data_IF_833012323078
#
_entry.id   IF_833012323078
#
_cell.length_a   1.000
_cell.length_b   1.000
_cell.length_c   1.000
_cell.angle_alpha   90.00
_cell.angle_beta   90.00
_cell.angle_gamma   90.00
#
_symmetry.space_group_name_H-M   'P 1'
#
loop_
_entity.id
_entity.type
_entity.pdbx_description
1 polymer ?
#
# COMPACT_ATOMS: atom_id res chain seq x y z
N UNK A 1 -58.03 12.65 -8.52
CA UNK A 1 -56.59 12.29 -8.59
C UNK A 1 -55.68 13.16 -7.44
N UNK A 2 -54.93 12.70 -6.91
CA UNK A 2 -54.45 13.73 -5.52
C UNK A 2 -53.36 13.77 -5.66
N UNK A 3 -52.92 15.14 -5.42
CA UNK A 3 -52.01 16.50 -5.25
C UNK A 3 -51.58 15.85 -4.14
N UNK A 4 -51.20 14.47 -3.57
CA UNK A 4 -50.68 14.46 -2.08
C UNK A 4 -49.89 13.45 -2.66
N UNK A 5 -49.61 12.54 -3.56
CA UNK A 5 -48.25 11.76 -4.31
C UNK A 5 -47.08 12.01 -3.81
N UNK A 6 -46.74 12.98 -4.26
CA UNK A 6 -45.53 13.89 -4.15
C UNK A 6 -44.61 13.93 -2.56
N UNK A 7 -45.95 13.87 -1.97
CA UNK A 7 -45.08 14.09 -0.49
C UNK A 7 -44.75 13.45 0.33
N UNK A 8 -44.79 12.11 -0.06
CA UNK A 8 -44.40 10.93 0.68
C UNK A 8 -43.34 9.82 -0.47
N UNK A 9 -41.86 10.86 -0.76
CA UNK A 9 -41.19 10.15 -1.35
C UNK A 9 -40.46 9.64 -0.26
N UNK A 10 -40.51 8.56 -0.01
CA UNK A 10 -39.42 7.42 1.07
C UNK A 10 -38.63 7.82 0.98
N UNK A 11 -37.45 8.45 1.84
CA UNK A 11 -36.21 9.18 2.49
C UNK A 11 -35.28 8.09 2.82
N UNK A 12 -35.66 6.34 2.87
CA UNK A 12 -35.44 5.52 3.19
C UNK A 12 -34.48 5.05 2.13
N UNK A 13 -33.71 5.30 1.27
CA UNK A 13 -33.05 4.97 0.69
C UNK A 13 -30.96 5.75 1.16
N UNK A 14 -30.27 5.17 1.32
CA UNK A 14 -28.87 5.77 1.35
C UNK A 14 -28.26 6.62 0.27
N UNK A 15 -28.18 8.18 0.30
CA UNK A 15 -27.84 8.66 -0.68
C UNK A 15 -25.97 8.90 -0.77
N UNK A 16 -25.97 8.12 0.12
CA UNK A 16 -24.01 8.14 -0.45
C UNK A 16 -23.35 7.57 -1.20
N UNK A 17 -22.47 7.90 -2.45
CA UNK A 17 -21.89 7.15 -3.27
C UNK A 17 -20.78 6.89 -2.80
N UNK A 18 -20.25 5.96 -2.81
CA UNK A 18 -18.71 5.38 -2.40
C UNK A 18 -17.60 5.78 -3.73
N UNK A 19 -18.20 6.25 -5.02
CA UNK A 19 -17.80 6.25 -6.36
C UNK A 19 -16.22 7.26 -5.90
N UNK A 20 -15.30 6.42 -6.19
CA UNK A 20 -13.76 6.85 -6.42
C UNK A 20 -13.55 8.60 -6.76
N UNK A 21 -14.49 9.70 -7.02
CA UNK A 21 -14.40 10.46 -7.47
C UNK A 21 -14.01 11.56 -5.91
N UNK A 22 -14.75 11.05 -4.91
CA UNK A 22 -14.13 11.80 -3.82
C UNK A 22 -12.56 11.37 -2.92
N UNK A 23 -12.07 10.84 -4.10
CA UNK A 23 -10.47 10.37 -3.65
C UNK A 23 -9.81 10.85 -4.90
N UNK A 24 -9.88 11.89 -6.05
CA UNK A 24 -9.09 12.06 -6.45
C UNK A 24 -7.83 13.14 -5.81
N UNK A 25 -7.99 13.79 -4.65
CA UNK A 25 -6.95 14.42 -3.89
C UNK A 25 -6.01 13.76 -3.80
N UNK A 26 -6.42 12.27 -3.29
CA UNK A 26 -5.57 11.06 -2.98
C UNK A 26 -4.00 10.36 -4.13
N UNK A 27 -5.20 10.77 -5.62
CA UNK A 27 -4.35 10.39 -6.29
C UNK A 27 -3.48 11.31 -6.73
N UNK A 28 -2.86 11.12 -7.41
CA UNK A 28 -1.54 12.00 -7.82
C UNK A 28 0.24 11.67 -7.48
N UNK A 29 1.07 12.56 -8.34
CA UNK A 29 2.31 11.80 -7.56
C UNK A 29 3.07 13.02 -6.16
N UNK A 30 3.72 12.31 -5.70
CA UNK A 30 3.91 13.17 -4.11
C UNK A 30 4.78 14.31 -4.68
N UNK A 31 4.92 15.83 -3.52
CA UNK A 31 5.39 16.65 -3.72
C UNK A 31 7.35 16.53 -4.65
N UNK A 32 7.73 14.93 -4.10
CA UNK A 32 8.78 14.92 -4.56
C UNK A 32 9.03 14.46 -5.64
N UNK A 33 8.39 14.67 -6.66
CA UNK A 33 8.01 14.04 -8.11
C UNK A 33 8.28 12.15 -8.31
N UNK A 34 8.33 11.87 -6.90
CA UNK A 34 8.10 10.39 -7.13
C UNK A 34 7.14 9.53 -7.02
N UNK A 35 6.91 8.52 -7.80
CA UNK A 35 5.33 7.51 -7.28
C UNK A 35 5.32 7.06 -6.08
N UNK A 36 4.33 7.28 -5.49
CA UNK A 36 4.27 6.87 -4.25
C UNK A 36 2.58 5.59 -4.73
N UNK A 37 3.10 4.41 -4.39
CA UNK A 37 1.95 3.07 -4.39
C UNK A 37 2.25 2.47 -3.37
N UNK A 38 1.33 1.43 -3.24
CA UNK A 38 1.41 0.25 -2.11
C UNK A 38 2.45 -0.48 -2.00
N UNK A 39 3.41 -0.70 -3.17
CA UNK A 39 4.01 -1.85 -3.74
C UNK A 39 5.44 -0.83 -3.72
N UNK A 40 5.60 0.59 -4.00
CA UNK A 40 7.14 1.24 -3.69
C UNK A 40 6.91 1.59 -2.28
N UNK A 41 6.07 1.85 -1.52
CA UNK A 41 6.10 2.26 0.13
C UNK A 41 6.38 0.78 0.78
N UNK A 42 6.13 -0.27 0.52
CA UNK A 42 6.34 -1.53 1.08
C UNK A 42 8.06 -2.03 0.79
N UNK A 43 8.53 -1.35 -0.15
CA UNK A 43 10.30 -1.55 -0.58
C UNK A 43 10.82 -0.63 0.55
N UNK A 44 10.48 0.30 1.14
CA UNK A 44 10.81 1.43 2.08
C UNK A 44 10.77 0.31 3.63
N UNK A 45 12.34 0.07 3.76
CA UNK A 45 12.60 -0.74 5.70
C UNK A 45 11.17 0.30 6.34
N UNK A 46 11.42 1.10 6.84
CA UNK A 46 10.61 1.82 7.54
C UNK A 46 9.15 1.61 7.67
N UNK A 47 8.61 1.61 6.28
CA UNK A 47 7.19 1.50 5.72
C UNK A 47 6.74 0.08 5.82
N UNK A 48 7.94 -0.61 5.52
CA UNK A 48 7.71 -2.54 5.63
C UNK A 48 7.64 -3.04 7.33
N UNK A 49 8.46 -2.42 7.95
CA UNK A 49 8.45 -2.44 9.47
C UNK A 49 7.49 -2.58 10.09
N UNK A 50 6.95 -0.79 10.13
CA UNK A 50 5.55 -0.41 10.51
C UNK A 50 4.88 -1.45 10.29
N UNK A 51 4.28 -2.34 8.87
CA UNK A 51 3.11 -3.01 8.50
C UNK A 51 3.09 -4.27 9.12
N UNK A 52 4.23 -5.03 9.04
CA UNK A 52 4.72 -6.00 9.29
C UNK A 52 4.57 -6.34 10.91
N UNK A 53 4.93 -5.10 11.67
CA UNK A 53 4.74 -5.31 13.07
C UNK A 53 3.70 -4.89 13.65
N UNK A 54 2.84 -4.28 13.29
CA UNK A 54 1.31 -3.91 13.07
C UNK A 54 0.16 -5.64 12.86
N UNK A 55 0.79 -5.71 11.94
CA UNK A 55 0.03 -6.88 10.94
C UNK A 55 0.82 -8.08 12.45
N UNK A 56 1.48 -8.25 12.57
CA UNK A 56 1.80 -9.90 13.23
C UNK A 56 1.03 -9.45 14.89
N UNK A 57 1.48 -8.25 15.49
CA UNK A 57 0.90 -7.84 16.75
C UNK A 57 -0.60 -8.12 16.84
N UNK A 58 -1.36 -7.46 15.72
CA UNK A 58 -3.27 -8.21 15.58
C UNK A 58 -3.07 -9.62 15.56
N UNK A 59 -2.71 -10.18 14.53
CA UNK A 59 -2.45 -11.80 14.39
C UNK A 59 -2.10 -12.54 15.26
N UNK A 60 -1.48 -11.83 16.52
CA UNK A 60 -1.06 -13.05 17.32
C UNK A 60 -2.22 -12.97 18.41
N UNK A 61 -2.64 -11.92 18.32
CA UNK A 61 -4.19 -11.98 19.46
C UNK A 61 -4.80 -13.09 18.87
N UNK A 62 -5.63 -13.93 20.18
CA UNK A 62 -6.30 -14.99 19.69
C UNK A 62 -8.30 -14.47 19.73
N UNK A 63 -8.44 -14.81 18.59
CA UNK A 63 -9.74 -14.40 18.22
C UNK A 63 -10.89 -15.16 18.52
N UNK A 64 -11.53 -15.12 19.96
CA UNK A 64 -12.50 -15.58 20.42
C UNK A 64 -13.90 -15.51 19.99
N UNK A 65 -14.95 -16.56 19.90
CA UNK A 65 -16.57 -16.18 19.98
C UNK A 65 -16.78 -16.64 21.41
N UNK A 66 -17.88 -15.93 21.52
CA UNK A 66 -18.73 -16.02 23.04
C UNK A 66 -19.95 -16.04 22.61
N UNK A 67 -20.84 -16.37 23.80
CA UNK A 67 -22.05 -16.60 23.27
C UNK A 67 -22.44 -16.33 25.59
N UNK A 68 -23.51 -15.26 25.53
CA UNK A 68 -23.84 -15.31 26.61
C UNK A 68 -25.01 -16.60 26.96
N UNK A 69 -24.79 -16.29 28.86
CA UNK A 69 -25.10 -17.41 29.64
C UNK A 69 -26.75 -16.85 29.97
N UNK A 70 -27.14 -17.98 30.94
CA UNK A 70 -29.00 -17.36 30.93
C UNK A 70 -28.59 -17.35 32.33
N UNK A 71 -27.02 -16.88 32.67
CA UNK A 71 -26.59 -16.67 34.29
C UNK A 71 -26.35 -15.19 34.09
N UNK A 72 -26.11 -14.42 32.64
CA UNK A 72 -25.95 -13.32 32.24
C UNK A 72 -24.37 -13.12 32.18
N UNK A 73 -23.67 -13.80 32.32
CA UNK A 73 -21.98 -14.33 31.98
C UNK A 73 -21.79 -14.30 30.64
N UNK A 74 -20.58 -14.62 30.06
CA UNK A 74 -20.39 -14.65 28.84
C UNK A 74 -19.34 -16.02 28.71
N UNK A 75 -19.48 -17.21 28.24
CA UNK A 75 -18.98 -18.31 27.65
C UNK A 75 -18.16 -18.63 26.31
N UNK A 76 -16.96 -19.22 26.25
CA UNK A 76 -16.55 -19.42 25.01
C UNK A 76 -17.55 -20.49 23.82
N UNK A 77 -17.94 -19.84 22.48
CA UNK A 77 -18.88 -20.83 22.34
C UNK A 77 -17.81 -21.46 21.02
N UNK A 78 -17.34 -22.29 21.78
CA UNK A 78 -16.10 -23.40 21.03
C UNK A 78 -17.21 -24.54 20.00
N UNK A 79 -18.27 -24.50 20.45
CA UNK A 79 -19.43 -25.39 20.11
C UNK A 79 -19.93 -24.78 18.78
N UNK A 80 -19.85 -23.64 18.78
CA UNK A 80 -20.39 -22.64 17.35
C UNK A 80 -19.30 -22.90 15.97
N UNK A 81 -20.35 -23.30 15.00
CA UNK A 81 -19.15 -23.71 13.41
C UNK A 81 -18.23 -22.21 13.15
N UNK A 82 -18.50 -21.08 13.86
CA UNK A 82 -17.89 -20.01 13.54
C UNK A 82 -16.45 -19.94 14.27
N UNK A 83 -16.20 -20.83 15.15
CA UNK A 83 -15.33 -20.47 16.24
C UNK A 83 -14.19 -21.29 15.54
N UNK A 84 -14.37 -22.24 14.79
CA UNK A 84 -13.03 -23.11 14.47
C UNK A 84 -12.61 -22.24 13.50
N UNK A 85 -13.64 -21.37 12.16
CA UNK A 85 -13.18 -21.06 11.17
C UNK A 85 -12.26 -19.16 11.35
N UNK A 86 -12.78 -19.27 12.86
CA UNK A 86 -12.41 -17.36 13.11
C UNK A 86 -10.86 -17.57 14.25
N UNK A 87 -10.89 -18.56 14.97
CA UNK A 87 -10.05 -18.62 15.84
C UNK A 87 -8.82 -20.10 15.14
N UNK A 88 -9.07 -20.80 14.59
CA UNK A 88 -8.03 -21.77 13.94
C UNK A 88 -8.03 -21.83 12.27
N UNK A 89 -9.11 -21.87 11.16
CA UNK A 89 -8.76 -22.27 10.18
C UNK A 89 -9.35 -21.78 9.49
N UNK A 90 -9.41 -20.74 8.67
CA UNK A 90 -10.69 -19.60 8.28
C UNK A 90 -10.81 -20.06 6.51
N UNK A 91 -9.66 -20.84 6.36
CA UNK A 91 -9.96 -21.88 4.81
C UNK A 91 -8.99 -22.84 4.73
N UNK A 92 -8.56 -23.87 3.82
CA UNK A 92 -7.91 -24.60 4.31
C UNK A 92 -6.25 -24.53 3.50
N UNK A 93 -6.11 -23.14 3.14
CA UNK A 93 -4.83 -22.63 2.46
C UNK A 93 -4.26 -21.87 3.63
N UNK A 94 -4.67 -21.11 4.72
CA UNK A 94 -4.04 -20.57 6.10
C UNK A 94 -4.69 -20.56 7.05
N UNK A 95 -3.46 -20.96 7.89
CA UNK A 95 -4.13 -20.27 9.56
C UNK A 95 -4.69 -18.99 9.67
N UNK A 96 -5.71 -19.04 11.18
CA UNK A 96 -6.10 -17.80 11.40
C UNK A 96 -5.11 -16.61 11.61
N UNK A 97 -3.88 -16.87 12.58
CA UNK A 97 -2.62 -16.40 11.98
C UNK A 97 -2.51 -15.57 10.51
N UNK A 98 -2.34 -16.07 9.66
CA UNK A 98 -2.29 -15.48 8.37
C UNK A 98 -3.46 -14.99 7.71
N UNK A 99 -4.14 -15.39 7.60
CA UNK A 99 -5.49 -14.91 7.73
C UNK A 99 -5.37 -13.60 8.20
N UNK A 100 -5.30 -13.04 9.66
CA UNK A 100 -5.76 -12.25 10.46
C UNK A 100 -4.45 -10.94 9.53
N UNK A 101 -3.51 -11.44 9.41
CA UNK A 101 -2.04 -10.58 9.27
C UNK A 101 -2.36 -10.54 8.00
N UNK A 102 -3.00 -10.75 7.09
CA UNK A 102 -3.67 -10.54 5.62
C UNK A 102 -4.13 -9.50 5.85
N UNK A 103 -5.13 -9.75 6.23
CA UNK A 103 -6.08 -8.10 6.56
C UNK A 103 -5.34 -7.57 7.26
N UNK A 104 -5.03 -7.49 8.29
CA UNK A 104 -4.26 -6.28 8.28
C UNK A 104 -3.48 -5.60 7.93
N UNK A 105 -2.68 -6.34 7.02
CA UNK A 105 -1.71 -5.44 6.00
C UNK A 105 -2.45 -4.92 5.27
N UNK A 106 -3.58 -5.57 4.28
CA UNK A 106 -4.71 -4.98 3.60
C UNK A 106 -5.03 -3.76 4.12
N UNK A 107 -5.51 -3.83 5.40
CA UNK A 107 -5.89 -2.46 5.89
C UNK A 107 -4.95 -1.48 5.88
N UNK A 108 -3.38 -1.56 6.64
CA UNK A 108 -2.25 -0.56 6.85
C UNK A 108 -2.16 -0.14 5.15
N UNK A 109 -2.00 -1.02 4.51
CA UNK A 109 -2.16 -0.58 3.03
C UNK A 109 -2.74 0.28 2.34
N UNK A 110 -4.56 -0.71 1.91
CA UNK A 110 -5.51 0.25 1.28
C UNK A 110 -6.49 0.65 2.44
N UNK A 111 -6.21 0.38 3.97
CA UNK A 111 -7.25 1.08 4.46
C UNK A 111 -8.87 0.41 4.79
N UNK A 112 -8.95 -0.90 3.56
CA UNK A 112 -9.61 -1.25 3.84
C UNK A 112 -9.49 -3.26 3.53
N UNK A 113 -10.08 -4.14 4.59
CA UNK A 113 -9.88 -5.36 3.68
C UNK A 113 -11.32 -6.28 3.55
N UNK A 114 -11.09 -6.98 2.79
CA UNK A 114 -12.03 -7.87 2.26
C UNK A 114 -12.14 -9.12 2.59
N UNK A 115 -13.02 -9.70 3.22
CA UNK A 115 -12.75 -11.60 2.65
C UNK A 115 -14.35 -12.20 2.21
N UNK A 116 -14.09 -12.85 1.44
CA UNK A 116 -15.30 -13.44 0.56
C UNK A 116 -15.50 -14.55 1.64
N UNK A 117 -16.93 -14.72 1.82
CA UNK A 117 -17.82 -15.70 2.65
C UNK A 117 -18.37 -16.54 2.01
N UNK A 118 -17.46 -17.64 1.83
CA UNK A 118 -18.16 -19.16 1.08
C UNK A 118 -19.14 -19.76 2.15
N UNK A 119 -20.25 -20.25 1.15
CA UNK A 119 -21.41 -21.29 2.27
C UNK A 119 -21.62 -22.61 1.30
N UNK A 120 -21.95 -23.24 2.32
CA UNK A 120 -22.43 -24.50 1.77
C UNK A 120 -23.82 -24.31 1.20
N UNK A 121 -24.70 -25.44 0.75
CA UNK A 121 -26.03 -25.36 0.31
C UNK A 121 -26.82 -25.24 1.08
N UNK A 122 -26.50 -25.65 2.58
CA UNK A 122 -27.48 -24.91 3.48
C UNK A 122 -27.45 -23.70 4.28
N UNK A 123 -26.54 -22.86 3.47
CA UNK A 123 -26.06 -21.52 3.99
C UNK A 123 -24.95 -21.23 4.95
N UNK A 124 -24.62 -22.36 5.90
CA UNK A 124 -23.80 -22.09 6.63
C UNK A 124 -22.64 -21.92 6.15
N UNK A 125 -21.59 -20.84 6.73
CA UNK A 125 -20.26 -20.33 6.93
C UNK A 125 -19.46 -21.52 6.77
N UNK A 126 -18.76 -21.62 5.55
CA UNK A 126 -17.76 -22.78 5.44
C UNK A 126 -15.96 -22.38 5.23
N UNK A 127 -16.00 -21.59 4.94
CA UNK A 127 -14.45 -20.82 4.55
C UNK A 127 -14.24 -19.06 4.19
N UNK A 128 -13.87 -18.48 4.52
CA UNK A 128 -13.26 -16.98 4.64
C UNK A 128 -12.24 -16.63 3.83
N UNK A 129 -12.11 -16.29 2.55
CA UNK A 129 -10.61 -15.90 1.61
C UNK A 129 -10.61 -14.65 1.78
N UNK A 130 -9.37 -14.07 1.55
CA UNK A 130 -8.88 -12.70 1.37
C UNK A 130 -9.14 -12.21 0.35
N UNK A 131 -9.30 -11.23 -0.05
CA UNK A 131 -9.80 -10.56 -1.66
C UNK A 131 -8.68 -8.99 -1.88
N UNK A 132 -8.41 -9.03 -2.40
CA UNK A 132 -7.34 -7.96 -3.13
C UNK A 132 -8.35 -6.62 -2.84
N UNK A 133 -7.87 -5.66 -2.20
CA UNK A 133 -8.84 -4.23 -1.84
C UNK A 133 -8.47 -3.48 -3.00
N UNK A 134 -7.28 -3.46 -4.20
CA UNK A 134 -7.09 -2.83 -5.02
C UNK A 134 -7.90 -3.16 -6.09
N UNK A 135 -8.75 -4.33 -6.48
CA UNK A 135 -9.25 -5.03 -7.27
C UNK A 135 -10.91 -5.23 -6.74
N UNK A 136 -11.32 -4.83 -5.59
CA UNK A 136 -12.93 -4.23 -4.78
C UNK A 136 -12.84 -2.51 -5.05
N UNK A 137 -14.48 -2.85 -5.77
CA UNK A 137 -15.52 -1.28 -5.49
C UNK A 137 -16.32 -1.28 -4.72
N UNK A 138 -16.64 -0.88 -3.87
CA UNK A 138 -18.15 -0.47 -2.93
C UNK A 138 -18.95 0.62 -3.47
N UNK A 139 -20.11 -0.15 -4.28
CA UNK A 139 -21.22 1.07 -4.54
C UNK A 139 -22.69 0.51 -4.30
N UNK A 140 -23.36 1.55 -4.46
CA UNK A 140 -25.30 1.52 -4.25
C UNK A 140 -25.66 1.08 -5.20
N UNK A 141 -26.74 0.70 -5.66
CA UNK A 141 -27.34 0.48 -7.11
C UNK A 141 -28.52 1.57 -6.72
N UNK A 142 -29.10 1.19 -7.96
CA UNK A 142 -30.54 2.48 -8.53
C UNK A 142 -31.51 2.18 -6.91
N UNK A 143 -31.69 1.49 -6.18
CA UNK A 143 -32.66 1.15 -5.14
C UNK A 143 -31.79 1.43 -3.82
N UNK A 144 -30.41 1.88 -3.82
CA UNK A 144 -29.66 2.27 -2.80
C UNK A 144 -28.90 0.94 -1.91
N UNK A 145 -29.00 -0.27 -2.04
CA UNK A 145 -28.81 -1.19 -2.03
C UNK A 145 -27.09 -1.17 -2.07
N UNK A 146 -26.22 -1.33 -0.98
CA UNK A 146 -24.87 -1.61 -1.24
C UNK A 146 -24.52 -3.19 -1.93
N UNK A 147 -23.35 -2.83 -2.63
CA UNK A 147 -22.98 -4.01 -3.43
C UNK A 147 -21.38 -3.92 -3.62
N UNK A 148 -20.78 -4.69 -3.79
CA UNK A 148 -19.01 -5.15 -4.07
C UNK A 148 -19.16 -5.37 -5.45
N UNK A 149 -17.85 -5.12 -6.11
CA UNK A 149 -17.56 -5.55 -7.50
C UNK A 149 -15.91 -5.40 -7.58
N UNK A 150 -15.42 -6.94 -7.50
CA UNK A 150 -14.36 -7.73 -7.27
C UNK A 150 -14.14 -7.89 -8.89
N UNK A 151 -12.85 -7.34 -9.34
CA UNK A 151 -12.10 -7.74 -10.38
C UNK A 151 -11.57 -8.62 -10.55
N UNK A 152 -11.23 -9.85 -11.46
CA UNK A 152 -10.91 -10.68 -11.53
C UNK A 152 -9.60 -10.90 -12.56
N UNK A 153 -8.22 -11.41 -12.00
CA UNK A 153 -7.45 -11.46 -12.90
C UNK A 153 -7.50 -11.97 -14.50
N UNK A 154 -6.93 -11.69 -15.57
CA UNK A 154 -7.08 -12.90 -16.56
C UNK A 154 -6.34 -13.92 -16.42
N UNK A 155 -5.45 -13.94 -15.36
CA UNK A 155 -5.33 -15.63 -15.18
C UNK A 155 -6.24 -16.44 -13.91
N UNK A 156 -7.30 -15.82 -13.64
CA UNK A 156 -7.97 -16.46 -12.86
C UNK A 156 -9.59 -16.64 -13.44
N UNK A 157 -9.89 -15.62 -14.71
CA UNK A 157 -10.91 -15.83 -15.44
C UNK A 157 -10.76 -16.93 -16.90
N UNK A 158 -10.61 -18.08 -16.51
CA UNK A 158 -10.47 -19.50 -17.29
C UNK A 158 -12.01 -19.30 -18.38
N UNK A 159 -12.78 -18.11 -18.27
CA UNK A 159 -14.09 -17.70 -19.58
C UNK A 159 -14.01 -16.56 -20.00
N UNK A 160 -14.19 -16.01 -21.29
CA UNK A 160 -14.36 -15.10 -21.58
C UNK A 160 -15.78 -14.14 -21.24
N UNK A 161 -16.37 -14.63 -20.16
CA UNK A 161 -17.41 -13.80 -19.25
C UNK A 161 -16.91 -13.25 -18.24
N UNK A 162 -16.56 -11.82 -18.37
CA UNK A 162 -16.93 -11.28 -16.93
C UNK A 162 -15.88 -10.94 -16.61
N UNK A 163 -14.47 -9.68 -16.98
CA UNK A 163 -13.12 -9.37 -15.60
C UNK A 163 -13.92 -9.13 -14.80
N UNK A 164 -15.14 -8.97 -13.89
CA UNK A 164 -15.86 -8.47 -13.09
C UNK A 164 -17.15 -9.52 -12.33
N UNK A 165 -17.12 -9.61 -10.52
CA UNK A 165 -18.03 -10.63 -10.26
C UNK A 165 -18.20 -9.05 -8.87
N UNK A 166 -19.87 -9.25 -9.66
CA UNK A 166 -20.79 -8.68 -8.09
C UNK A 166 -21.19 -9.32 -7.15
N UNK A 167 -20.71 -8.86 -5.72
CA UNK A 167 -21.04 -9.72 -5.08
C UNK A 167 -21.88 -9.15 -3.74
N UNK A 168 -22.89 -9.78 -3.18
CA UNK A 168 -23.84 -9.05 -1.87
C UNK A 168 -22.98 -8.82 -0.57
N UNK A 169 -23.51 -7.75 -0.18
CA UNK A 169 -22.70 -7.63 1.19
C UNK A 169 -22.86 -8.93 2.66
N UNK A 170 -23.56 -9.50 2.40
CA UNK A 170 -23.58 -11.02 2.75
C UNK A 170 -22.88 -12.16 2.79
N UNK A 171 -22.01 -11.56 1.12
CA UNK A 171 -21.16 -12.79 0.99
C UNK A 171 -19.61 -11.93 0.78
N UNK A 172 -19.42 -10.72 1.49
CA UNK A 172 -18.37 -10.28 1.46
C UNK A 172 -18.24 -9.59 3.19
N UNK A 173 -16.99 -10.30 4.02
CA UNK A 173 -16.19 -9.90 4.90
C UNK A 173 -15.52 -8.70 5.04
N UNK A 174 -16.26 -7.43 5.22
CA UNK A 174 -15.58 -5.84 5.08
C UNK A 174 -15.50 -5.45 6.44
N UNK A 175 -13.83 -4.79 6.38
CA UNK A 175 -13.36 -4.12 7.53
C UNK A 175 -13.05 -2.80 7.15
N UNK A 176 -13.56 -1.53 7.42
CA UNK A 176 -12.91 -0.35 6.60
C UNK A 176 -12.33 -0.19 7.56
N UNK A 177 -11.11 0.72 7.10
CA UNK A 177 -10.47 1.56 8.04
C UNK A 177 -11.30 3.09 8.03
N UNK A 178 -10.27 3.83 8.67
CA UNK A 178 -10.78 5.12 8.88
C UNK A 178 -10.82 6.09 7.45
N UNK A 179 -12.26 6.90 7.70
CA UNK A 179 -12.85 7.20 6.39
C UNK A 179 -13.47 7.82 6.51
N UNK A 180 -14.41 9.12 5.74
CA UNK A 180 -15.19 10.01 6.34
C UNK A 180 -16.78 9.72 5.84
N UNK A 181 -17.01 8.33 5.10
CA UNK A 181 -17.89 7.94 4.87
C UNK A 181 -18.28 7.13 5.83
N UNK A 182 -17.72 6.40 6.54
CA UNK A 182 -17.95 5.08 7.80
C UNK A 182 -18.23 3.81 6.53
N UNK A 183 -17.71 3.96 5.29
CA UNK A 183 -18.20 2.84 4.36
C UNK A 183 -16.76 1.84 3.92
N UNK A 184 -15.76 3.14 3.52
CA UNK A 184 -14.60 2.82 2.72
C UNK A 184 -13.81 3.90 3.43
N UNK A 185 -12.38 3.40 3.84
CA UNK A 185 -11.15 3.44 4.47
C UNK A 185 -10.67 4.58 3.66
N UNK A 186 -9.41 5.10 3.84
CA UNK A 186 -8.37 5.46 3.62
C UNK A 186 -7.43 5.42 3.22
N UNK A 187 -6.56 5.14 1.89
CA UNK A 187 -5.67 4.40 2.29
C UNK A 187 -4.26 4.92 3.34
N UNK A 188 -3.48 4.41 4.13
CA UNK A 188 -2.74 5.34 4.91
C UNK A 188 -1.60 5.61 4.08
N UNK A 189 -0.99 4.56 3.01
CA UNK A 189 -0.20 5.13 2.04
C UNK A 189 -0.42 6.59 1.22
N UNK A 190 -1.73 6.38 1.04
CA UNK A 190 -1.96 7.67 -0.48
C UNK A 190 -2.19 9.05 1.12
N UNK A 191 -2.49 8.68 2.32
CA UNK A 191 -2.37 9.67 3.15
C UNK A 191 -1.22 9.88 3.62
N UNK A 192 -0.01 9.17 3.71
CA UNK A 192 1.46 9.78 3.87
C UNK A 192 2.08 9.66 2.73
N UNK A 193 1.87 9.49 1.14
CA UNK A 193 2.40 9.99 0.18
C UNK A 193 3.46 10.60 -0.04
N UNK A 194 3.51 12.28 0.79
CA UNK A 194 4.29 13.21 0.23
C UNK A 194 5.35 12.66 1.13
N UNK A 195 5.13 11.93 2.39
CA UNK A 195 6.60 12.04 3.47
C UNK A 195 7.19 10.59 2.59
N UNK A 196 6.93 9.60 2.60
CA UNK A 196 6.55 8.21 1.99
C UNK A 196 7.65 8.94 0.47
N UNK A 197 7.21 9.76 -0.70
CA UNK A 197 8.04 10.17 -1.25
C UNK A 197 9.25 10.90 -1.54
N UNK A 198 9.32 11.45 -0.46
CA UNK A 198 10.44 12.34 0.14
C UNK A 198 11.38 11.29 0.87
N UNK A 199 11.06 10.44 1.47
CA UNK A 199 11.84 9.93 1.66
C UNK A 199 12.58 8.39 0.67
N UNK A 200 11.70 8.27 -0.55
CA UNK A 200 12.40 7.71 -1.32
C UNK A 200 13.47 8.37 -2.19
N UNK A 201 12.76 9.78 -2.04
CA UNK A 201 13.50 10.24 -2.87
C UNK A 201 15.18 10.98 -1.92
N UNK A 202 15.15 10.65 -1.05
CA UNK A 202 16.42 10.83 0.09
C UNK A 202 17.37 10.00 0.18
N UNK A 203 16.35 8.52 0.12
CA UNK A 203 17.26 6.98 -0.06
C UNK A 203 17.63 7.08 -1.27
N UNK A 204 17.02 7.27 -2.34
CA UNK A 204 17.87 7.12 -3.70
C UNK A 204 18.68 8.10 -4.24
N UNK A 205 18.61 9.93 -3.59
CA UNK A 205 19.83 10.47 -3.41
C UNK A 205 21.30 9.81 -2.89
N UNK A 206 20.89 9.31 -1.62
CA UNK A 206 21.82 9.00 -1.02
C UNK A 206 22.60 7.38 -1.84
N UNK A 207 22.19 6.64 -2.25
CA UNK A 207 22.75 5.38 -2.71
C UNK A 207 23.28 5.97 -3.99
N UNK A 208 22.99 6.98 -4.96
CA UNK A 208 23.51 7.42 -5.70
C UNK A 208 25.02 8.32 -5.35
N UNK A 209 24.38 9.22 -4.20
CA UNK A 209 26.24 9.71 -3.52
C UNK A 209 26.76 8.70 -3.37
N UNK A 210 26.92 7.62 -2.70
CA UNK A 210 27.75 6.23 -2.18
C UNK A 210 27.85 5.78 -3.11
N UNK A 211 27.08 5.59 -4.42
CA UNK A 211 27.75 4.96 -5.32
C UNK A 211 28.90 5.82 -5.81
N UNK A 212 28.79 6.77 -6.16
CA UNK A 212 30.17 7.64 -6.84
C UNK A 212 30.89 7.75 -6.02
N UNK A 213 31.35 7.09 -5.11
CA UNK A 213 32.49 7.23 -4.31
C UNK A 213 32.25 7.94 -3.50
N UNK A 214 31.15 9.02 -2.60
CA UNK A 214 30.81 9.43 -1.49
C UNK A 214 31.91 10.54 -2.31
N UNK A 215 32.29 10.94 -3.07
CA UNK A 215 33.09 12.50 -3.49
C UNK A 215 32.69 13.35 -4.58
N UNK A 216 32.70 14.15 -3.91
CA UNK A 216 31.76 15.24 -4.59
C UNK A 216 31.87 15.23 -5.79
N UNK A 217 31.07 15.79 -6.96
CA UNK A 217 31.52 16.28 -8.00
C UNK A 217 32.37 17.82 -7.94
N UNK A 218 33.57 17.48 -8.85
CA UNK A 218 34.63 18.58 -9.01
C UNK A 218 34.67 19.08 -9.89
N UNK A 219 35.19 21.07 -10.46
CA UNK A 219 35.66 20.98 -11.37
C UNK A 219 37.05 20.62 -11.71
N UNK A 220 37.35 20.50 -12.89
CA UNK A 220 38.56 19.96 -13.17
C UNK A 220 38.97 21.47 -14.36
N UNK A 221 40.08 22.17 -13.81
CA UNK A 221 40.28 23.72 -14.54
C UNK A 221 41.82 22.80 -14.91
N UNK A 222 41.65 23.25 -16.22
CA UNK A 222 42.61 23.41 -17.16
C UNK A 222 43.66 24.82 -17.86
N UNK A 223 44.92 24.96 -17.88
CA UNK A 223 44.81 26.24 -17.93
C UNK A 223 45.11 26.91 -19.98
N UNK A 224 44.50 25.64 -20.15
CA UNK A 224 44.27 26.12 -21.81
C UNK A 224 42.62 25.60 -22.19
N UNK A 225 42.89 25.62 -23.53
CA UNK A 225 41.63 25.18 -24.47
C UNK A 225 41.82 23.76 -24.50
N UNK A 226 40.67 23.05 -24.51
CA UNK A 226 40.64 21.51 -24.37
C UNK A 226 39.70 21.43 -25.78
N UNK A 227 40.55 20.91 -26.24
CA UNK A 227 39.57 20.61 -27.56
C UNK A 227 38.64 19.56 -27.63
N UNK A 228 38.58 18.34 -26.46
CA UNK A 228 37.03 17.61 -26.44
C UNK A 228 37.09 17.65 -24.92
N UNK A 229 36.54 18.40 -24.16
CA UNK A 229 36.00 18.11 -22.57
C UNK A 229 34.95 17.09 -22.32
N UNK A 230 34.20 16.06 -23.94
CA UNK A 230 33.56 15.09 -23.13
C UNK A 230 34.75 14.20 -22.26
N UNK A 231 35.50 13.63 -23.72
CA UNK A 231 36.33 12.79 -23.52
C UNK A 231 37.30 12.71 -22.43
N UNK A 232 37.80 13.83 -21.91
CA UNK A 232 38.42 13.79 -20.55
C UNK A 232 36.94 13.76 -19.04
N UNK A 233 36.62 14.37 -19.42
CA UNK A 233 35.01 13.76 -18.38
C UNK A 233 35.18 12.47 -18.37
N UNK A 234 34.68 11.72 -19.37
CA UNK A 234 34.41 10.44 -19.53
C UNK A 234 35.29 9.67 -19.15
N UNK A 235 36.87 9.92 -19.04
CA UNK A 235 38.01 9.23 -19.00
C UNK A 235 38.40 9.50 -17.11
N UNK A 236 38.24 10.75 -16.74
CA UNK A 236 37.94 10.88 -15.32
C UNK A 236 36.72 9.90 -14.73
N UNK A 237 35.87 10.11 -15.36
CA UNK A 237 34.43 9.17 -14.71
C UNK A 237 35.16 7.89 -14.48
N UNK A 238 35.38 7.13 -15.46
CA UNK A 238 36.36 5.60 -15.14
C UNK A 238 36.73 5.41 -14.83
N UNK A 239 38.11 6.41 -14.50
CA UNK A 239 39.39 6.07 -13.64
C UNK A 239 38.91 6.09 -11.97
N UNK A 240 38.05 7.18 -11.78
CA UNK A 240 38.02 8.12 -10.20
C UNK A 240 36.46 7.86 -9.62
N UNK A 241 35.50 7.52 -10.80
CA UNK A 241 34.31 7.39 -10.32
C UNK A 241 33.50 5.85 -10.06
N UNK A 242 32.58 5.85 -9.23
CA UNK A 242 32.24 4.61 -8.50
C UNK A 242 32.86 4.13 -7.19
N UNK A 243 32.02 3.75 -6.29
CA UNK A 243 32.52 3.39 -4.95
C UNK A 243 33.61 2.31 -5.31
N UNK A 244 33.85 1.24 -6.04
CA UNK A 244 35.05 0.69 -6.31
C UNK A 244 36.65 1.77 -6.52
N UNK A 245 36.29 2.44 -7.11
CA UNK A 245 37.95 3.45 -7.53
C UNK A 245 38.05 4.43 -6.23
N UNK A 246 37.22 4.12 -4.72
CA UNK A 246 37.29 5.24 -3.88
C UNK A 246 39.03 5.05 -3.61
N UNK A 247 39.41 6.14 -3.05
CA UNK A 247 40.63 6.33 -2.57
C UNK A 247 42.24 6.17 -3.62
N UNK A 248 41.48 6.30 -4.89
CA UNK A 248 42.78 6.07 -5.81
C UNK A 248 43.30 7.48 -5.68
N UNK A 249 44.68 7.22 -5.96
CA UNK A 249 45.53 8.78 -6.11
C UNK A 249 45.73 9.30 -7.71
N UNK A 250 44.80 10.64 -8.02
CA UNK A 250 45.07 10.99 -9.24
C UNK A 250 46.22 11.92 -9.21
N UNK A 251 47.02 11.71 -10.98
CA UNK A 251 47.71 12.44 -11.31
C UNK A 251 47.69 13.44 -12.51
N UNK A 252 47.60 14.95 -12.24
CA UNK A 252 47.28 15.81 -13.37
C UNK A 252 48.52 16.18 -13.75
N UNK A 253 48.22 16.37 -15.18
CA UNK A 253 49.08 16.75 -16.18
C UNK A 253 49.10 17.91 -16.80
N UNK A 254 50.13 18.62 -17.62
CA UNK A 254 49.58 19.95 -18.02
C UNK A 254 49.28 21.12 -17.01
N UNK A 255 49.62 21.31 -16.02
CA UNK A 255 48.54 22.15 -14.71
C UNK A 255 47.28 21.92 -14.68
N UNK A 256 46.76 21.05 -15.05
CA UNK A 256 45.25 20.65 -14.48
C UNK A 256 45.05 21.06 -12.87
N UNK A 257 43.78 20.90 -12.29
CA UNK A 257 43.69 21.13 -11.44
C UNK A 257 42.43 20.66 -11.08
N UNK A 258 42.19 20.12 -9.79
CA UNK A 258 40.86 19.58 -9.19
C UNK A 258 40.83 20.28 -8.26
N UNK A 259 39.60 20.89 -8.04
CA UNK A 259 38.83 21.60 -7.14
C UNK A 259 37.20 21.04 -6.93
N UNK A 260 37.37 20.09 -5.63
CA UNK A 260 36.02 19.61 -5.30
C UNK A 260 35.05 20.91 -5.20
N UNK A 261 33.83 20.33 -5.55
CA UNK A 261 32.54 20.89 -4.91
C UNK A 261 32.07 20.03 -3.81
N UNK A 262 32.51 20.14 -2.38
CA UNK A 262 31.92 19.43 -1.40
C UNK A 262 30.90 19.68 -0.56
N UNK A 263 30.05 18.82 -0.89
CA UNK A 263 28.70 18.94 0.54
C UNK A 263 29.97 18.34 1.95
N UNK A 264 29.67 19.41 2.98
CA UNK A 264 30.85 18.85 4.12
C UNK A 264 29.62 17.69 5.03
N UNK A 265 30.58 16.77 5.26
CA UNK A 265 30.01 15.30 6.18
C UNK A 265 28.78 15.85 6.95
N UNK A 266 28.98 17.27 7.73
CA UNK A 266 28.12 18.14 8.29
C UNK A 266 26.63 18.22 7.72
N UNK A 267 26.53 18.66 6.51
CA UNK A 267 25.49 18.71 4.96
C UNK A 267 24.84 17.39 4.94
N UNK A 268 25.99 16.38 4.75
CA UNK A 268 25.41 15.03 4.69
C UNK A 268 24.60 14.79 5.80
N UNK A 269 24.12 14.80 6.75
CA UNK A 269 23.95 14.20 7.91
C UNK A 269 22.29 14.60 7.57
N UNK A 270 21.57 15.35 6.85
CA UNK A 270 20.40 14.88 6.22
C UNK A 270 20.20 13.48 5.29
N UNK A 271 20.75 12.39 5.54
CA UNK A 271 20.89 11.39 4.82
C UNK A 271 20.66 10.43 5.44
#
# INVERSE_FOLDING_TARGET
MGIFSGLFRSRDKPQNRTVGSSYTFLMGGSTSGKPVNERSAMQMTAVYSCVRILAEAVAGLPLHLYKYTDSGGKAKATDHPLYLLLHDEPNPEMSSFVFRETLMTHLLLWGNAYAQIIRNGKGEVVALYPLMPNKMTVDRDSNGQLYYTYQRSNEEAHTMEGSSVKLKPSDVLHIPGLGFDGLVGYSPIAMAKNAIGMAIACEEFGAKFFANGAAPSGVLEHPGTIKDPSRVRDAWQSQFGGSSNSGKVAVLEEGMKYTPISISPEQAQFL
#
